data_IF_160772017404
#
_entry.id   IF_160772017404
#
_cell.length_a   1.000
_cell.length_b   1.000
_cell.length_c   1.000
_cell.angle_alpha   90.00
_cell.angle_beta   90.00
_cell.angle_gamma   90.00
#
_symmetry.space_group_name_H-M   'P 1'
#
loop_
_entity.id
_entity.type
_entity.pdbx_description
1 polymer ?
#
# COMPACT_ATOMS: atom_id res chain seq x y z
N UNK A 1 17.17 4.71 -11.14
CA UNK A 1 16.03 4.87 -10.78
C UNK A 1 15.27 3.91 -11.06
N UNK A 2 14.71 3.30 -10.18
CA UNK A 2 13.58 1.78 -10.56
C UNK A 2 12.38 2.61 -10.51
N UNK A 3 11.28 1.89 -11.26
CA UNK A 3 10.12 2.44 -11.12
C UNK A 3 8.99 0.96 -11.40
N UNK A 4 8.01 1.25 -10.29
CA UNK A 4 7.06 0.11 -9.91
C UNK A 4 5.59 0.25 -10.20
N UNK A 5 4.76 -0.29 -11.15
CA UNK A 5 3.33 -0.26 -11.03
C UNK A 5 2.54 -1.19 -11.29
N UNK A 6 1.30 -1.35 -10.66
CA UNK A 6 1.01 -2.58 -9.99
C UNK A 6 -0.64 -1.79 -10.27
N UNK A 7 -1.93 -2.70 -10.76
CA UNK A 7 -3.04 -2.51 -10.71
C UNK A 7 -3.53 -3.20 -10.78
N UNK A 8 -5.11 -3.64 -10.10
CA UNK A 8 -6.21 -4.64 -10.15
C UNK A 8 -7.76 -3.33 -9.75
N UNK A 9 -8.73 -5.25 -10.21
CA UNK A 9 -10.11 -4.48 -9.88
C UNK A 9 -10.51 -4.73 -8.45
N UNK A 10 -11.04 -4.21 -7.54
CA UNK A 10 -11.69 -4.64 -6.49
C UNK A 10 -13.30 -4.30 -7.02
N UNK A 11 -14.27 -5.61 -6.89
CA UNK A 11 -15.40 -6.07 -7.11
C UNK A 11 -16.06 -5.36 -5.84
N UNK A 12 -15.89 -4.32 -5.59
CA UNK A 12 -16.86 -3.19 -4.41
C UNK A 12 -16.75 -1.53 -4.86
N UNK A 13 -18.00 -1.04 -4.51
CA UNK A 13 -17.78 0.39 -4.50
C UNK A 13 -16.66 1.02 -4.43
N UNK A 14 -15.85 2.16 -5.04
CA UNK A 14 -15.05 3.05 -4.86
C UNK A 14 -14.79 3.56 -3.02
N UNK A 15 -16.00 3.76 -2.61
CA UNK A 15 -16.40 4.32 -1.17
C UNK A 15 -15.60 3.50 0.20
N UNK A 16 -16.16 2.09 -0.20
CA UNK A 16 -15.87 1.22 0.58
C UNK A 16 -14.67 0.49 0.54
N UNK A 17 -14.14 0.39 -0.66
CA UNK A 17 -12.39 0.16 -0.33
C UNK A 17 -11.98 1.27 0.11
N UNK A 18 -11.98 2.59 -0.41
CA UNK A 18 -11.04 3.53 0.30
C UNK A 18 -11.13 4.12 1.49
N UNK A 19 -12.82 3.27 2.29
CA UNK A 19 -12.61 3.66 3.93
C UNK A 19 -11.59 2.48 4.27
N UNK A 20 -11.41 0.95 4.28
CA UNK A 20 -10.11 0.16 4.70
C UNK A 20 -8.64 1.08 3.98
N UNK A 21 -8.63 1.40 2.74
CA UNK A 21 -7.07 1.46 2.45
C UNK A 21 -6.62 2.98 2.98
N UNK A 22 -7.62 4.11 3.43
CA UNK A 22 -7.13 4.98 3.86
C UNK A 22 -6.84 5.38 5.44
N UNK A 23 -7.05 3.68 5.61
CA UNK A 23 -6.42 3.86 7.39
C UNK A 23 -4.95 3.88 7.15
N UNK A 24 -4.12 4.34 7.15
CA UNK A 24 -2.82 4.33 6.97
C UNK A 24 -1.48 3.19 8.39
N UNK A 25 -2.90 3.31 9.50
CA UNK A 25 -2.57 1.87 9.97
C UNK A 25 -3.08 0.76 9.93
N UNK A 26 -3.50 0.95 8.69
CA UNK A 26 -4.80 -0.79 8.89
C UNK A 26 -4.49 -1.58 8.05
N UNK A 27 -2.80 -1.68 7.33
CA UNK A 27 -1.91 -2.82 6.47
C UNK A 27 -2.36 -4.21 7.16
N UNK A 28 -2.04 -4.53 8.33
CA UNK A 28 -2.97 -5.76 9.22
C UNK A 28 -3.82 -6.43 8.60
N UNK A 29 -5.04 -4.89 8.11
CA UNK A 29 -6.48 -5.61 7.92
C UNK A 29 -6.43 -5.91 6.46
N UNK A 30 -5.81 -5.80 5.57
CA UNK A 30 -6.10 -6.15 4.44
C UNK A 30 -5.04 -6.48 3.18
N UNK A 31 -3.56 -6.20 3.69
CA UNK A 31 -2.07 -6.96 2.93
C UNK A 31 -2.00 -8.02 2.48
N UNK A 32 -2.44 -8.97 4.26
CA UNK A 32 -2.08 -10.66 4.04
C UNK A 32 -0.80 -10.70 4.80
N UNK A 33 0.43 -9.69 4.11
CA UNK A 33 1.67 -10.35 5.24
C UNK A 33 2.08 -9.08 6.17
N UNK A 34 1.65 -8.23 6.83
CA UNK A 34 1.80 -7.25 7.69
C UNK A 34 0.80 -7.93 8.79
N UNK A 35 2.24 -8.16 9.91
CA UNK A 35 1.19 -9.08 11.25
C UNK A 35 1.08 -8.05 12.03
N UNK A 36 1.38 -6.70 12.07
CA UNK A 36 0.89 -5.92 12.89
C UNK A 36 1.53 -4.35 12.73
N UNK A 37 1.09 -3.23 12.93
CA UNK A 37 1.38 -1.88 12.47
C UNK A 37 0.72 -0.92 13.82
N UNK A 38 2.15 0.52 14.00
CA UNK A 38 1.05 1.48 15.17
C UNK A 38 1.89 2.40 14.60
N UNK A 39 1.07 3.82 14.95
CA UNK A 39 1.25 4.93 14.66
C UNK A 39 2.65 5.47 15.96
N UNK A 40 3.82 5.86 15.33
CA UNK A 40 4.84 6.10 15.85
C UNK A 40 3.97 7.48 16.73
N UNK A 41 4.48 7.80 18.13
CA UNK A 41 4.07 8.62 18.86
C UNK A 41 2.72 9.09 19.45
N UNK A 42 1.96 7.94 19.16
CA UNK A 42 0.33 8.06 18.98
C UNK A 42 -0.15 9.23 18.41
N UNK A 43 -0.01 9.44 17.11
CA UNK A 43 -0.13 10.76 16.12
C UNK A 43 -2.05 9.78 15.68
N UNK A 44 -2.57 10.66 15.23
CA UNK A 44 -3.54 10.12 14.26
C UNK A 44 -2.94 9.43 12.85
N UNK A 45 -3.53 8.76 12.28
CA UNK A 45 -3.13 7.62 11.29
C UNK A 45 -3.31 8.98 9.69
N UNK A 46 -3.80 9.48 10.01
CA UNK A 46 -4.37 10.39 8.79
C UNK A 46 -3.46 11.88 9.07
N UNK A 47 -2.50 12.27 10.10
CA UNK A 47 -1.81 13.03 10.34
C UNK A 47 -1.00 13.15 9.44
N UNK A 48 -1.10 14.03 8.29
CA UNK A 48 0.90 14.64 7.32
C UNK A 48 2.07 14.54 8.18
N UNK A 49 3.12 13.46 8.11
CA UNK A 49 4.46 13.51 8.52
C UNK A 49 4.19 12.29 9.32
N UNK A 50 2.44 12.05 9.94
CA UNK A 50 3.23 10.55 10.95
C UNK A 50 3.76 8.87 10.66
N UNK A 51 4.31 8.36 11.12
CA UNK A 51 5.14 7.41 10.69
C UNK A 51 4.53 6.14 11.20
N UNK A 52 4.22 5.51 9.75
CA UNK A 52 3.65 3.59 10.73
C UNK A 52 4.81 3.45 10.53
N UNK A 53 4.32 2.32 11.67
CA UNK A 53 5.93 1.20 12.15
C UNK A 53 5.50 -0.09 11.99
N UNK A 54 5.60 -1.25 10.92
CA UNK A 54 4.66 -1.92 10.85
C UNK A 54 6.13 -3.32 11.19
N UNK A 55 5.53 -4.72 11.42
CA UNK A 55 5.81 -5.94 11.19
C UNK A 55 5.59 -6.78 10.45
N UNK A 56 6.10 -7.64 9.32
CA UNK A 56 6.06 -8.23 8.39
C UNK A 56 5.61 -9.33 9.72
N UNK A 57 4.99 -10.91 8.68
CA UNK A 57 5.33 -11.94 9.44
C UNK A 57 5.98 -12.77 9.65
N UNK A 58 6.80 -12.07 8.45
CA UNK A 58 8.57 -12.81 8.31
C UNK A 58 9.43 -12.35 9.49
N UNK A 59 8.95 -10.78 10.32
CA UNK A 59 9.77 -10.55 11.24
C UNK A 59 11.06 -8.89 10.48
N UNK A 60 10.54 -9.24 9.58
CA UNK A 60 10.93 -7.88 9.11
C UNK A 60 10.53 -6.57 9.07
N UNK A 61 10.77 -5.29 9.44
CA UNK A 61 10.27 -4.23 10.24
C UNK A 61 10.60 -2.67 9.37
N UNK A 62 9.19 -2.39 9.20
CA UNK A 62 9.45 -1.16 8.14
C UNK A 62 8.84 0.10 8.76
N UNK A 63 9.35 1.38 8.24
CA UNK A 63 8.74 2.44 8.95
C UNK A 63 8.92 3.53 7.56
N UNK A 64 7.63 4.17 7.60
CA UNK A 64 6.82 4.77 6.18
C UNK A 64 6.40 5.90 6.88
N UNK A 65 6.61 7.02 6.74
CA UNK A 65 6.09 8.09 6.67
C UNK A 65 4.95 9.30 5.72
N UNK A 66 3.86 9.48 6.18
CA UNK A 66 2.92 9.63 5.01
C UNK A 66 3.21 11.29 4.80
N UNK A 67 3.57 11.37 3.11
CA UNK A 67 3.32 12.55 2.96
C UNK A 67 2.44 13.38 2.36
N UNK A 68 0.90 12.73 2.07
CA UNK A 68 -0.14 13.02 1.44
C UNK A 68 -1.26 12.13 1.13
N UNK A 69 -2.78 12.39 2.12
CA UNK A 69 -3.57 11.98 1.62
C UNK A 69 -4.88 12.30 1.07
N UNK A 70 -5.51 12.15 0.30
CA UNK A 70 -6.38 12.89 -0.21
C UNK A 70 -7.72 12.48 -0.07
N UNK A 71 -8.63 12.56 0.82
CA UNK A 71 -10.21 11.90 0.33
C UNK A 71 -10.95 12.27 -0.84
N UNK A 72 -10.19 13.37 -1.31
CA UNK A 72 -11.19 13.79 -2.64
C UNK A 72 -10.69 13.24 -4.02
N UNK A 73 -9.29 12.65 -3.93
CA UNK A 73 -8.58 11.99 -5.14
C UNK A 73 -8.79 10.42 -4.95
N UNK A 74 -8.80 9.70 -3.85
CA UNK A 74 -8.45 8.79 -3.10
C UNK A 74 -7.30 8.63 -3.16
N UNK A 75 -6.53 9.47 -2.76
CA UNK A 75 -4.39 8.97 -2.99
C UNK A 75 -3.97 9.34 -1.55
N UNK A 76 -2.93 8.11 -1.54
CA UNK A 76 -2.24 8.52 -0.58
C UNK A 76 -0.41 8.02 -0.63
N UNK A 77 0.03 8.82 -0.50
CA UNK A 77 1.10 9.34 -1.09
C UNK A 77 2.56 8.90 0.20
N UNK A 78 3.81 8.05 0.32
CA UNK A 78 4.23 8.34 1.50
C UNK A 78 5.67 7.35 0.91
N UNK A 79 6.55 7.62 2.33
CA UNK A 79 7.89 7.21 1.87
C UNK A 79 8.36 6.46 2.90
N UNK A 80 9.42 5.17 2.40
CA UNK A 80 10.09 4.70 3.67
C UNK A 80 11.42 5.24 4.25
N UNK A 81 11.32 5.27 5.04
CA UNK A 81 12.73 5.60 6.04
C UNK A 81 13.16 4.65 6.57
N UNK A 82 12.94 3.51 6.89
CA UNK A 82 13.86 2.23 7.10
C UNK A 82 12.99 0.95 6.73
N UNK A 83 13.66 0.11 5.85
CA UNK A 83 13.46 -1.27 5.71
C UNK A 83 14.80 -2.25 5.51
N UNK A 84 14.39 -3.45 5.18
CA UNK A 84 15.51 -4.52 5.11
C UNK A 84 15.69 -4.43 3.62
N UNK A 85 15.00 -3.90 2.67
CA UNK A 85 14.78 -3.99 0.87
C UNK A 85 15.72 -3.31 0.53
N UNK A 86 16.45 -2.88 1.07
CA UNK A 86 17.89 -2.62 0.26
C UNK A 86 17.26 -1.13 -0.97
N UNK A 87 16.38 -0.34 -0.58
CA UNK A 87 16.30 0.79 -1.14
C UNK A 87 16.77 2.05 -0.78
N UNK A 88 16.61 2.91 -1.50
CA UNK A 88 16.87 4.45 -0.77
C UNK A 88 15.96 5.25 -1.79
N UNK A 89 15.27 6.18 -1.10
CA UNK A 89 14.81 7.54 -1.47
C UNK A 89 13.40 6.80 -2.87
N UNK A 90 12.57 6.07 -1.70
CA UNK A 90 11.39 5.01 -1.69
C UNK A 90 10.30 6.14 -1.73
N UNK A 91 9.46 6.38 -2.45
CA UNK A 91 8.20 6.96 -2.66
C UNK A 91 6.68 6.32 -3.16
N UNK A 92 6.10 6.22 -2.54
CA UNK A 92 4.88 5.30 -3.37
C UNK A 92 3.58 5.91 -2.74
N UNK A 93 2.78 5.51 -4.15
CA UNK A 93 1.51 6.17 -4.44
C UNK A 93 0.38 5.30 -4.65
N UNK A 94 -0.83 5.16 -3.61
CA UNK A 94 -1.70 4.39 -3.94
C UNK A 94 -2.98 5.07 -4.09
N UNK A 95 -3.50 4.94 -5.53
CA UNK A 95 -4.92 6.18 -5.92
C UNK A 95 -5.78 4.55 -5.94
N UNK A 96 -7.27 5.23 -6.02
CA UNK A 96 -8.43 4.67 -6.55
C UNK A 96 -8.96 5.65 -7.45
N UNK A 97 -9.59 4.76 -8.08
CA UNK A 97 -10.38 5.32 -9.51
C UNK A 97 -12.12 4.44 -9.16
N UNK A 98 -13.00 5.15 -9.68
CA UNK A 98 -14.39 4.35 -9.57
C UNK A 98 -14.28 3.80 -11.29
N UNK A 99 -14.76 2.61 -11.37
CA UNK A 99 -15.47 1.91 -12.44
C UNK A 99 -16.60 1.96 -12.18
N UNK A 100 -17.29 2.65 -13.15
CA UNK A 100 -19.25 3.05 -12.92
C UNK A 100 -19.82 2.09 -13.37
N UNK A 101 -19.10 1.45 -14.60
CA UNK A 101 -20.17 -0.12 -15.06
C UNK A 101 -19.81 -1.45 -14.27
N UNK A 102 -20.75 -1.74 -13.38
CA UNK A 102 -20.66 -2.48 -12.47
C UNK A 102 -20.30 -1.98 -10.87
N UNK A 103 -20.08 -0.64 -10.82
CA UNK A 103 -19.69 -0.12 -9.62
C UNK A 103 -18.56 -0.76 -8.46
N UNK A 104 -17.85 -0.79 -9.57
CA UNK A 104 -16.19 -1.73 -9.17
C UNK A 104 -15.14 -0.62 -8.76
N UNK A 105 -13.93 -0.68 -8.19
CA UNK A 105 -13.07 -0.06 -8.05
C UNK A 105 -11.60 -0.74 -9.04
N UNK A 106 -11.17 0.46 -9.47
CA UNK A 106 -9.61 0.47 -10.11
C UNK A 106 -8.54 0.61 -9.36
N UNK A 107 -7.40 0.01 -8.48
CA UNK A 107 -6.55 0.49 -7.71
C UNK A 107 -5.02 0.44 -8.73
N UNK A 108 -4.90 1.89 -8.28
CA UNK A 108 -3.50 1.13 -8.94
C UNK A 108 -2.00 1.77 -7.87
N UNK A 109 -1.16 1.18 -8.01
CA UNK A 109 0.35 1.18 -6.91
C UNK A 109 1.19 1.29 -7.39
N UNK A 110 2.31 2.94 -7.44
CA UNK A 110 2.96 2.63 -8.19
C UNK A 110 4.42 3.01 -7.22
N UNK A 111 5.35 2.84 -7.15
CA UNK A 111 6.94 3.40 -6.60
C UNK A 111 8.08 3.54 -7.30
N UNK A 112 9.26 4.58 -6.69
CA UNK A 112 9.90 5.32 -7.18
C UNK A 112 11.28 4.85 -6.61
N UNK A 113 12.44 4.89 -6.83
CA UNK A 113 13.37 3.79 -5.54
C UNK A 113 14.52 4.22 -6.45
N UNK A 114 15.59 3.83 -5.65
CA UNK A 114 17.12 4.06 -6.05
C UNK A 114 17.49 2.75 -5.18
N UNK A 115 18.62 2.05 -5.87
CA UNK A 115 19.03 0.51 -5.43
C UNK A 115 20.25 0.37 -5.85
N UNK A 116 21.16 -0.57 -5.44
CA UNK A 116 22.01 -0.67 -5.78
C UNK A 116 21.69 -1.76 -7.40
N UNK A 117 22.74 -0.95 -8.42
CA UNK A 117 22.72 -1.39 -9.91
C UNK A 117 22.35 -2.88 -10.02
N UNK A 118 23.13 -3.87 -9.86
CA UNK A 118 23.15 -5.08 -9.80
C UNK A 118 21.97 -5.43 -9.24
N UNK A 119 21.31 -4.74 -8.21
CA UNK A 119 20.09 -5.76 -7.62
C UNK A 119 18.79 -4.92 -7.80
N UNK A 120 18.67 -3.93 -8.69
CA UNK A 120 17.79 -2.76 -8.82
C UNK A 120 16.21 -3.46 -9.47
N UNK A 121 16.80 -4.32 -10.71
CA UNK A 121 15.98 -4.94 -11.21
C UNK A 121 14.95 -6.18 -10.34
N UNK A 122 15.53 -7.21 -9.97
CA UNK A 122 15.37 -7.88 -8.75
C UNK A 122 14.67 -7.11 -7.46
N UNK A 123 14.77 -6.03 -7.11
CA UNK A 123 14.04 -5.61 -6.13
C UNK A 123 12.83 -5.34 -6.40
N UNK A 124 13.11 -4.69 -7.56
CA UNK A 124 12.03 -4.05 -8.44
C UNK A 124 10.28 -5.07 -8.52
N UNK A 125 10.93 -6.02 -8.95
CA UNK A 125 10.01 -7.11 -9.66
C UNK A 125 9.68 -7.84 -7.83
N UNK A 126 10.45 -8.14 -7.20
CA UNK A 126 9.87 -8.66 -6.17
C UNK A 126 9.28 -7.70 -5.03
N UNK A 127 9.32 -6.17 -5.40
CA UNK A 127 8.40 -5.14 -4.73
C UNK A 127 6.55 -4.89 -6.03
N UNK A 128 7.18 -5.46 -7.00
CA UNK A 128 5.63 -5.19 -7.76
C UNK A 128 4.56 -6.90 -7.53
N UNK A 129 6.06 -7.99 -7.49
CA UNK A 129 4.74 -9.45 -7.30
C UNK A 129 4.21 -9.77 -5.78
N UNK A 130 5.55 -9.61 -5.12
CA UNK A 130 5.39 -10.05 -3.96
C UNK A 130 5.06 -8.98 -2.19
N UNK A 131 4.68 -7.58 -2.92
CA UNK A 131 4.39 -6.78 -1.95
C UNK A 131 3.12 -6.01 -2.59
N UNK A 132 2.79 -5.54 -3.81
CA UNK A 132 1.63 -4.64 -4.27
C UNK A 132 0.66 -5.69 -5.26
N UNK A 133 1.74 -5.97 -5.81
CA UNK A 133 0.43 -7.71 -6.42
C UNK A 133 -0.33 -8.28 -5.13
N UNK A 134 0.72 -9.09 -4.36
CA UNK A 134 -0.14 -9.55 -3.70
C UNK A 134 -1.15 -8.91 -2.36
N UNK A 135 -0.51 -7.97 -1.82
CA UNK A 135 -1.20 -6.72 -1.39
C UNK A 135 -3.15 -6.65 -1.80
N UNK A 136 -2.83 -5.97 -3.13
CA UNK A 136 -4.10 -6.35 -4.14
C UNK A 136 -5.03 -7.38 -4.26
N UNK A 137 -4.36 -8.56 -4.60
CA UNK A 137 -4.92 -9.51 -4.14
C UNK A 137 -5.65 -9.86 -3.09
N UNK A 138 -4.80 -10.01 -2.22
CA UNK A 138 -5.36 -10.20 -0.59
C UNK A 138 -6.77 -8.97 -0.63
N UNK A 139 -6.94 -8.00 -0.72
CA UNK A 139 -7.68 -6.62 -0.54
C UNK A 139 -9.01 -7.37 -1.36
N UNK A 140 -8.70 -7.30 -3.17
CA UNK A 140 -9.71 -8.34 -3.76
C UNK A 140 -10.38 -9.22 -2.89
N UNK A 141 -9.73 -10.63 -2.54
CA UNK A 141 -9.84 -11.44 -1.90
C UNK A 141 -11.19 -11.10 -0.83
N UNK A 142 -10.79 -10.13 0.28
CA UNK A 142 -11.54 -9.12 1.46
C UNK A 142 -12.86 -9.08 0.94
N UNK A 143 -13.21 -8.42 -0.47
CA UNK A 143 -14.14 -7.90 -0.85
C UNK A 143 -15.22 -8.73 -1.50
N UNK A 144 -14.11 -9.91 -1.79
CA UNK A 144 -15.19 -10.83 -3.33
C UNK A 144 -15.66 -11.68 -2.29
N UNK A 145 -15.28 -12.70 -0.93
CA UNK A 145 -15.72 -12.82 0.31
C UNK A 145 -17.17 -12.28 0.73
N UNK A 146 -16.89 -10.57 1.09
CA UNK A 146 -18.04 -10.68 1.57
C UNK A 146 -18.91 -10.22 0.47
N UNK A 147 -19.46 -10.24 -0.72
CA UNK A 147 -20.32 -10.59 -1.56
C UNK A 147 -21.04 -11.30 -1.28
N UNK A 148 -20.47 -12.22 -0.82
CA UNK A 148 -20.98 -13.93 -0.85
C UNK A 148 -21.80 -14.41 0.06
N UNK A 149 -21.25 -13.23 1.25
CA UNK A 149 -21.65 -14.02 2.48
C UNK A 149 -22.71 -12.82 2.89
#
# INVERSE_FOLDING_TARGET
MAKVYVSNVIPAAVGAVWAVVRNFNGLPDWTGFVAESRIEQNLPADKIGCIRNFRLKNGGRIRERLLALSDYEMSCTYVILESPMGVENYVATLRLIPVTDGDQTFVEWSAEFDAAPDREAAIADDIARNVFAAALVSLKNRFAQKRHG
#
